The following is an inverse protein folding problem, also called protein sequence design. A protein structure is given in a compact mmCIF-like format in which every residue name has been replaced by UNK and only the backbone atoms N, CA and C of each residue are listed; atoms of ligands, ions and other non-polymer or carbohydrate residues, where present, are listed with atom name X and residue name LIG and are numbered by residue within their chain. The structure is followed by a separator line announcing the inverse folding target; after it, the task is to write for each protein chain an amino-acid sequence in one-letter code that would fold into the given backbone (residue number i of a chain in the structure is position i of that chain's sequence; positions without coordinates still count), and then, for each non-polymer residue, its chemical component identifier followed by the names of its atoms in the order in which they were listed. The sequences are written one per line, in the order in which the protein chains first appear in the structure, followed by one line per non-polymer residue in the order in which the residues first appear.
data_IF_983640978362
#
_entry.id   IF_983640978362
#
_cell.length_a   1.000
_cell.length_b   1.000
_cell.length_c   1.000
_cell.angle_alpha   90.00
_cell.angle_beta   90.00
_cell.angle_gamma   90.00
#
_symmetry.space_group_name_H-M   'P 1'
#
loop_
_entity.id
_entity.type
_entity.pdbx_description
1 polymer ?
#
# COMPACT_ATOMS: atom_id res chain seq x y z
N UNK A 1 14.70 -9.19 4.58
CA UNK A 1 13.54 -8.49 3.75
C UNK A 1 13.12 -7.51 3.18
N UNK A 2 12.41 -7.06 1.94
CA UNK A 2 12.26 -6.00 1.99
C UNK A 2 10.90 -5.12 1.73
N UNK A 3 10.73 -3.78 1.97
CA UNK A 3 9.41 -3.54 2.30
C UNK A 3 9.49 -1.88 1.41
N UNK A 4 7.85 -2.24 0.90
CA UNK A 4 7.85 -0.80 0.45
C UNK A 4 6.08 0.10 0.62
N UNK A 5 6.49 1.28 1.52
CA UNK A 5 5.24 1.90 1.76
C UNK A 5 4.86 2.79 1.00
N UNK A 6 3.44 3.46 1.12
CA UNK A 6 2.67 4.28 0.46
C UNK A 6 1.89 4.50 1.27
N UNK A 7 1.80 6.03 1.03
CA UNK A 7 0.92 7.00 1.75
C UNK A 7 -0.74 6.45 2.32
N UNK A 8 -0.90 5.49 3.42
CA UNK A 8 -2.46 5.22 3.57
C UNK A 8 -3.48 5.78 3.37
N UNK A 9 -4.07 6.89 2.74
CA UNK A 9 -5.04 7.61 1.88
C UNK A 9 -4.81 6.80 0.52
N UNK A 10 -4.15 6.82 -0.59
CA UNK A 10 -3.21 6.67 -1.77
C UNK A 10 -3.08 5.29 -1.34
N UNK A 11 -2.68 4.61 -0.33
CA UNK A 11 -2.87 3.32 -0.56
C UNK A 11 -4.36 2.50 -0.53
N UNK A 12 -5.06 3.03 -0.02
CA UNK A 12 -6.55 2.66 0.11
C UNK A 12 -7.40 2.68 -1.17
N UNK A 13 -7.60 3.85 -1.34
CA UNK A 13 -8.02 4.51 -2.87
C UNK A 13 -7.39 3.48 -3.37
N UNK A 14 -6.47 3.15 -3.83
CA UNK A 14 -5.57 2.68 -5.06
C UNK A 14 -5.95 0.94 -5.07
N UNK A 15 -6.09 0.54 -3.46
CA UNK A 15 -6.59 -1.21 -3.56
C UNK A 15 -8.06 -1.08 -3.57
N UNK A 16 -9.15 0.08 -3.43
CA UNK A 16 -10.96 0.14 -3.93
C UNK A 16 -10.09 0.15 -5.44
N UNK A 17 -10.13 0.99 -6.21
CA UNK A 17 -9.96 1.71 -7.55
C UNK A 17 -9.19 0.16 -8.33
N UNK A 18 -8.22 -0.34 -7.79
CA UNK A 18 -7.93 -1.92 -8.03
C UNK A 18 -8.72 -2.74 -7.90
N UNK A 19 -9.46 -3.04 -7.29
CA UNK A 19 -10.73 -4.33 -7.07
C UNK A 19 -12.14 -4.23 -7.81
N UNK A 20 -12.24 -2.78 -8.26
CA UNK A 20 -13.31 -2.36 -8.44
C UNK A 20 -12.86 -2.60 -10.21
N UNK A 21 -11.40 -2.22 -10.60
CA UNK A 21 -11.11 -2.76 -12.45
C UNK A 21 -11.24 -4.36 -12.51
N UNK A 22 -11.62 -5.20 -11.92
CA UNK A 22 -12.20 -6.68 -12.24
C UNK A 22 -13.17 -6.48 -12.62
N UNK A 23 -13.25 -7.55 -14.13
CA UNK A 23 -14.02 -7.62 -14.80
C UNK A 23 -15.62 -8.72 -14.09
N UNK A 24 -16.48 -8.50 -14.31
CA UNK A 24 -17.41 -9.93 -13.56
C UNK A 24 -17.05 -11.03 -14.30
N UNK A 25 -16.63 -10.76 -15.89
CA UNK A 25 -16.56 -12.73 -15.87
C UNK A 25 -14.99 -12.69 -15.16
N UNK A 26 -14.39 -12.12 -15.07
CA UNK A 26 -13.02 -12.24 -14.17
C UNK A 26 -13.10 -12.68 -12.77
N UNK A 27 -14.52 -12.03 -12.12
CA UNK A 27 -14.64 -12.23 -11.03
C UNK A 27 -15.67 -13.17 -10.60
N UNK A 28 -16.31 -13.89 -11.64
CA UNK A 28 -17.07 -15.23 -11.55
C UNK A 28 -16.05 -16.55 -12.19
N UNK A 29 -15.14 -16.56 -12.62
CA UNK A 29 -14.18 -17.11 -13.07
C UNK A 29 -13.06 -17.52 -12.32
N UNK A 30 -12.50 -16.74 -11.59
CA UNK A 30 -11.39 -16.87 -10.63
C UNK A 30 -11.47 -17.76 -9.15
N UNK A 31 -10.71 -18.22 -8.65
CA UNK A 31 -10.21 -18.57 -7.08
C UNK A 31 -9.90 -17.88 -6.75
N UNK A 32 -10.16 -17.96 -5.40
CA UNK A 32 -11.07 -18.22 -4.17
C UNK A 32 -12.61 -17.22 -4.02
N UNK A 33 -13.71 -17.65 -3.74
CA UNK A 33 -14.61 -16.64 -3.57
C UNK A 33 -14.40 -15.34 -2.56
N UNK A 34 -13.04 -15.29 -2.00
CA UNK A 34 -12.62 -14.16 -1.20
C UNK A 34 -12.53 -12.45 -1.85
N UNK A 35 -13.82 -12.15 -1.28
CA UNK A 35 -14.72 -11.26 -2.45
C UNK A 35 -14.41 -9.92 -2.47
N UNK A 36 -12.96 -9.40 -2.35
CA UNK A 36 -12.29 -7.93 -2.54
C UNK A 36 -12.51 -7.45 -3.73
N UNK A 37 -13.04 -7.97 -5.15
CA UNK A 37 -12.85 -7.35 -6.40
C UNK A 37 -14.89 -7.42 -6.01
N UNK A 38 -15.42 -8.16 -5.88
CA UNK A 38 -16.68 -8.23 -5.76
C UNK A 38 -17.43 -7.24 -4.53
N UNK A 39 -16.52 -7.48 -3.55
CA UNK A 39 -17.34 -6.07 -2.72
C UNK A 39 -17.20 -4.85 -3.17
N UNK A 40 -16.12 -4.40 -3.36
CA UNK A 40 -15.52 -2.82 -4.22
C UNK A 40 -16.58 -2.52 -5.33
N UNK A 41 -16.64 -3.55 -6.11
CA UNK A 41 -17.57 -3.21 -7.26
C UNK A 41 -18.91 -3.24 -6.75
N UNK A 42 -19.83 -3.61 -5.68
CA UNK A 42 -21.48 -3.59 -5.21
C UNK A 42 -21.43 -2.71 -4.06
N UNK A 43 -20.52 -1.87 -3.77
CA UNK A 43 -20.35 -0.78 -2.71
C UNK A 43 -20.02 0.55 -3.27
N UNK A 44 -20.16 1.51 -2.13
CA UNK A 44 -19.58 2.72 -2.50
C UNK A 44 -18.45 2.62 -1.37
N UNK A 45 -17.49 3.99 -1.63
CA UNK A 45 -15.89 3.74 -1.55
C UNK A 45 -16.45 4.42 0.36
N UNK A 46 -17.23 4.78 0.87
CA UNK A 46 -17.68 5.02 2.63
C UNK A 46 -17.84 3.44 2.94
N UNK A 47 -18.56 2.59 2.24
CA UNK A 47 -19.16 1.35 3.03
C UNK A 47 -17.79 0.64 2.86
N UNK A 48 -17.56 0.75 1.57
CA UNK A 48 -15.80 0.14 1.66
C UNK A 48 -14.81 0.72 2.73
N UNK A 49 -14.59 1.33 3.38
CA UNK A 49 -13.87 1.35 4.61
C UNK A 49 -14.44 1.13 5.86
N UNK A 50 -15.90 0.95 6.00
CA UNK A 50 -16.63 0.72 7.24
C UNK A 50 -16.69 -0.45 7.04
N UNK A 51 -16.66 -1.67 5.82
CA UNK A 51 -16.76 -2.94 5.83
C UNK A 51 -16.75 -3.84 7.08
N UNK A 52 -17.70 -4.46 7.43
CA UNK A 52 -17.67 -5.31 8.57
C UNK A 52 -16.82 -6.69 8.52
N UNK A 53 -16.18 -7.17 7.32
CA UNK A 53 -15.75 -8.39 7.10
C UNK A 53 -14.50 -8.31 7.17
N UNK A 54 -13.99 -8.71 8.31
CA UNK A 54 -12.71 -9.19 7.88
C UNK A 54 -11.53 -9.45 7.28
N UNK A 55 -11.84 -10.16 6.26
CA UNK A 55 -11.36 -9.86 5.37
C UNK A 55 -10.89 -8.62 4.51
N UNK A 56 -11.80 -7.99 3.77
CA UNK A 56 -11.46 -6.50 3.92
C UNK A 56 -10.64 -5.68 5.03
N UNK A 57 -11.12 -5.66 6.24
CA UNK A 57 -10.72 -5.10 7.14
C UNK A 57 -8.85 -5.16 7.19
N UNK A 58 -8.73 -6.74 7.63
CA UNK A 58 -7.58 -7.12 7.25
C UNK A 58 -6.51 -6.30 6.13
N UNK A 59 -7.21 -5.68 4.99
CA UNK A 59 -5.85 -5.08 3.63
C UNK A 59 -6.45 -4.02 3.92
N UNK A 60 -7.69 -3.63 4.52
CA UNK A 60 -7.45 -1.90 4.51
C UNK A 60 -7.23 -1.07 5.58
N UNK A 61 -7.73 -1.44 6.71
CA UNK A 61 -7.14 -0.89 8.09
C UNK A 61 -5.46 -1.54 8.46
N UNK A 62 -4.98 -0.05 9.15
CA UNK A 62 -3.26 -0.53 9.49
C UNK A 62 -2.49 -1.71 8.52
N UNK A 63 -3.35 -1.63 7.51
CA UNK A 63 -2.55 -3.28 6.90
C UNK A 63 -0.61 -3.44 6.55
N UNK A 64 0.01 -1.96 6.84
CA UNK A 64 1.10 -2.15 6.14
C UNK A 64 1.83 -2.49 8.06
N UNK A 65 0.86 -1.84 9.26
CA UNK A 65 0.92 -2.31 10.43
C UNK A 65 0.92 -3.72 10.78
N UNK A 66 -0.10 -3.85 10.64
CA UNK A 66 -0.48 -5.58 10.48
C UNK A 66 0.58 -6.58 9.52
N UNK A 67 1.24 -5.93 8.66
CA UNK A 67 2.34 -6.77 7.65
C UNK A 67 3.63 -7.45 8.41
N UNK A 68 4.04 -6.08 9.26
CA UNK A 68 5.28 -5.99 10.09
C UNK A 68 5.14 -6.89 11.05
N UNK A 69 3.89 -6.81 12.14
CA UNK A 69 3.89 -7.19 13.17
C UNK A 69 3.47 -8.96 13.59
N UNK A 70 3.16 -8.86 11.63
CA UNK A 70 2.16 -10.23 12.26
C UNK A 70 0.78 -10.33 12.78
N UNK A 71 0.03 -11.52 13.01
CA UNK A 71 -1.30 -11.65 13.81
C UNK A 71 -1.12 -12.11 14.98
N UNK A 72 -0.21 -11.73 16.12
CA UNK A 72 -0.06 -12.08 17.39
C UNK A 72 0.08 -10.58 17.82
N UNK A 73 0.38 -9.69 17.25
CA UNK A 73 -0.23 -8.06 17.35
C UNK A 73 -1.60 -7.49 16.82
N UNK A 74 -2.53 -8.26 16.64
CA UNK A 74 -3.31 -7.27 16.00
C UNK A 74 -4.72 -6.61 17.05
N UNK A 75 -4.73 -7.39 18.43
CA UNK A 75 -4.98 -6.90 19.50
C UNK A 75 -4.83 -5.56 19.77
N UNK A 76 -3.00 -5.37 19.89
CA UNK A 76 -2.61 -4.31 20.63
C UNK A 76 -2.98 -3.21 19.42
N UNK A 77 -2.86 -3.98 18.26
CA UNK A 77 -3.07 -2.65 17.07
C UNK A 77 -4.77 -1.50 17.45
N UNK A 78 -5.51 -2.30 17.81
CA UNK A 78 -6.56 -2.27 17.98
C UNK A 78 -6.73 -1.03 19.21
N UNK A 79 -5.51 -1.79 20.29
CA UNK A 79 -6.20 -0.87 21.92
C UNK A 79 -5.61 0.04 21.85
N UNK A 80 -3.76 -0.04 20.88
CA UNK A 80 -2.82 1.28 21.34
C UNK A 80 -2.34 1.62 19.84
N UNK A 81 -2.75 2.24 18.69
CA UNK A 81 -1.64 2.37 17.76
C UNK A 81 -0.85 2.99 17.45
N UNK A 82 -0.79 3.64 18.11
CA UNK A 82 0.68 4.83 18.77
C UNK A 82 2.07 3.61 19.53
N UNK A 83 1.39 2.69 19.79
CA UNK A 83 2.78 1.60 20.42
C UNK A 83 2.90 0.30 19.24
N UNK A 84 1.70 -0.14 18.66
CA UNK A 84 1.35 -0.37 17.44
C UNK A 84 2.37 -0.12 15.97
N UNK A 85 2.56 1.46 16.26
CA UNK A 85 2.99 2.29 14.74
C UNK A 85 4.71 1.99 15.29
N UNK A 86 4.76 2.46 16.68
CA UNK A 86 6.31 2.44 17.12
C UNK A 86 7.06 0.97 17.38
N UNK A 87 6.67 -0.28 17.69
CA UNK A 87 6.95 -1.33 17.57
C UNK A 87 6.88 -1.77 15.85
N UNK A 88 6.08 -1.23 14.98
CA UNK A 88 6.38 -2.07 13.59
C UNK A 88 6.99 -0.81 12.78
N UNK A 89 7.74 0.34 13.03
CA UNK A 89 8.92 1.54 12.76
C UNK A 89 9.98 0.38 13.47
N UNK A 90 10.58 0.31 14.60
CA UNK A 90 11.63 -0.84 15.08
C UNK A 90 11.27 -1.90 14.16
N UNK A 91 10.74 -2.78 13.63
CA UNK A 91 10.86 -3.51 12.86
C UNK A 91 10.96 -3.35 11.37
N UNK A 92 10.55 -2.34 11.11
CA UNK A 92 10.95 -1.67 9.49
C UNK A 92 12.42 -1.44 9.61
N UNK A 93 12.78 -0.60 10.78
CA UNK A 93 14.24 -0.29 10.89
C UNK A 93 15.47 -1.15 10.87
N UNK A 94 14.63 -2.57 11.09
CA UNK A 94 15.30 -3.55 11.27
C UNK A 94 15.94 -4.09 9.98
N UNK A 95 14.99 -4.10 9.10
CA UNK A 95 14.87 -4.43 7.43
C UNK A 95 15.91 -4.37 7.02
N UNK A 96 17.15 -5.19 5.97
CA UNK A 96 18.00 -5.21 4.93
C UNK A 96 17.46 -3.68 4.07
N UNK A 97 15.87 -2.87 3.86
CA UNK A 97 16.18 -2.48 2.91
C UNK A 97 14.41 -2.02 2.99
N UNK A 98 14.14 -0.74 3.58
CA UNK A 98 12.37 -0.03 2.87
C UNK A 98 12.52 1.02 1.69
N UNK A 99 11.16 1.28 1.37
CA UNK A 99 10.96 2.37 0.28
C UNK A 99 9.86 3.00 0.46
N UNK A 100 9.77 4.03 -0.37
CA UNK A 100 8.63 5.13 -0.06
C UNK A 100 8.01 5.16 -1.85
N UNK A 101 6.79 4.85 -1.81
CA UNK A 101 6.36 4.47 -3.37
C UNK A 101 6.23 5.91 -4.20
N UNK A 102 6.17 6.80 -3.58
CA UNK A 102 5.82 8.15 -3.54
C UNK A 102 7.61 8.88 -3.77
N UNK A 103 8.44 8.08 -3.63
CA UNK A 103 9.72 8.47 -3.90
C UNK A 103 10.76 7.18 -4.62
N UNK A 104 9.69 6.45 -5.35
CA UNK A 104 10.05 5.24 -5.96
C UNK A 104 11.60 5.08 -6.64
N UNK A 105 12.02 5.99 -7.49
CA UNK A 105 12.98 6.49 -8.35
C UNK A 105 14.11 6.55 -7.05
N UNK A 106 14.04 6.87 -6.35
CA UNK A 106 15.25 7.25 -5.16
C UNK A 106 15.24 5.98 -4.37
N UNK A 107 14.10 5.02 -3.84
CA UNK A 107 14.17 3.92 -3.18
C UNK A 107 14.43 2.80 -4.46
N UNK A 108 14.42 2.60 -5.32
CA UNK A 108 15.17 1.99 -5.95
C UNK A 108 16.70 2.31 -6.26
N UNK A 109 17.18 3.48 -6.59
CA UNK A 109 18.66 3.94 -6.52
C UNK A 109 19.08 3.36 -4.79
N UNK A 110 18.52 3.72 -4.28
CA UNK A 110 19.19 2.90 -2.80
C UNK A 110 19.09 1.34 -2.63
N UNK A 111 17.93 0.71 -3.43
CA UNK A 111 18.08 -0.69 -3.61
C UNK A 111 19.68 -1.19 -4.09
N UNK A 112 19.67 -0.82 -5.15
CA UNK A 112 20.38 -1.06 -6.26
C UNK A 112 21.82 -0.71 -5.42
N UNK A 113 22.28 0.24 -4.84
CA UNK A 113 23.30 1.00 -3.70
C UNK A 113 23.59 -0.60 -2.81
N UNK A 114 22.31 -1.31 -2.52
CA UNK A 114 22.69 -2.54 -1.16
C UNK A 114 22.96 -3.83 -1.94
N UNK A 115 22.39 -3.77 -3.15
CA UNK A 115 22.45 -4.87 -4.19
C UNK A 115 23.52 -4.59 -4.96
N UNK A 116 24.42 -3.68 -4.67
CA UNK A 116 26.06 -3.43 -5.52
C UNK A 116 25.44 -4.00 -7.04
N UNK A 117 24.76 -3.41 -7.44
CA UNK A 117 24.33 -3.39 -9.01
C UNK A 117 23.94 -1.97 -9.71
N UNK A 118 24.23 -1.98 -10.50
CA UNK A 118 24.08 -0.16 -11.83
C UNK A 118 22.58 -0.26 -11.11
N UNK A 119 21.76 0.77 -10.93
CA UNK A 119 21.28 1.44 -10.94
C UNK A 119 20.09 1.67 -12.29
N UNK A 120 19.13 1.43 -13.12
CA UNK A 120 18.29 2.29 -13.79
C UNK A 120 18.60 3.12 -13.98
N UNK A 121 18.77 4.08 -15.03
CA UNK A 121 18.94 5.50 -15.33
C UNK A 121 17.49 5.96 -15.46
N UNK A 122 16.68 5.39 -15.96
CA UNK A 122 15.00 6.11 -15.44
C UNK A 122 14.24 4.87 -14.49
N UNK A 123 13.24 4.79 -13.79
CA UNK A 123 12.37 4.29 -14.01
C UNK A 123 10.93 4.69 -13.71
N UNK A 124 10.56 4.48 -15.17
CA UNK A 124 8.92 5.34 -15.66
C UNK A 124 8.11 5.09 -14.11
N UNK A 125 7.51 5.82 -13.94
CA UNK A 125 6.57 6.08 -12.69
C UNK A 125 5.21 5.65 -13.80
N UNK A 126 5.47 4.34 -13.80
CA UNK A 126 3.80 3.54 -14.59
C UNK A 126 3.22 3.67 -13.17
N UNK A 127 2.26 4.00 -13.72
CA UNK A 127 0.70 3.15 -13.27
C UNK A 127 -0.32 3.07 -14.26
N UNK A 128 0.18 2.08 -14.86
CA UNK A 128 -0.77 1.57 -16.05
C UNK A 128 -1.45 0.51 -15.51
N UNK A 129 -2.67 0.68 -14.54
CA UNK A 129 -3.82 0.17 -14.52
C UNK A 129 -4.80 -0.29 -15.72
N UNK A 130 -4.36 0.58 -16.94
CA UNK A 130 -4.84 0.55 -18.10
C UNK A 130 -4.18 0.90 -19.31
N UNK A 131 -3.43 1.25 -19.22
CA UNK A 131 -2.22 1.87 -20.71
C UNK A 131 -1.42 0.81 -21.31
N UNK A 132 -1.55 -0.17 -20.62
CA UNK A 132 -0.78 -1.45 -20.95
C UNK A 132 -1.15 -3.10 -21.31
N UNK A 133 -2.10 -2.66 -21.31
CA UNK A 133 -3.53 -4.27 -21.52
C UNK A 133 -3.27 -4.03 -22.90
N UNK A 134 -2.16 -5.14 -22.56
CA UNK A 134 -1.98 -6.21 -24.25
C UNK A 134 -3.36 -6.71 -24.84
N UNK A 135 -3.88 -6.36 -26.30
CA UNK A 135 -5.06 -7.02 -26.42
C UNK A 135 -5.32 -8.72 -26.26
N UNK A 136 -6.15 -8.75 -24.77
CA UNK A 136 -6.09 -10.41 -24.89
C UNK A 136 -6.65 -10.50 -23.15
N UNK A 137 -5.67 -9.36 -22.01
CA UNK A 137 -6.29 -9.36 -21.03
C UNK A 137 -7.99 -9.22 -20.23
N UNK A 138 -8.69 -9.92 -20.38
CA UNK A 138 -10.37 -9.97 -20.41
C UNK A 138 -10.38 -8.96 -18.98
N UNK A 139 -9.52 -9.38 -17.88
CA UNK A 139 -9.52 -8.93 -16.60
C UNK A 139 -9.76 -8.12 -15.62
N UNK A 140 -9.60 -6.80 -16.86
CA UNK A 140 -9.58 -5.51 -16.21
C UNK A 140 -10.42 -4.37 -17.20
N UNK A 141 -11.59 -3.92 -16.22
CA UNK A 141 -12.06 -2.95 -16.67
C UNK A 141 -11.34 -1.45 -16.14
N UNK A 142 -11.99 0.24 -17.23
CA UNK A 142 -11.14 1.17 -17.00
C UNK A 142 -12.43 1.68 -15.39
N UNK A 143 -11.72 1.78 -14.56
CA UNK A 143 -13.36 3.06 -13.83
C UNK A 143 -12.58 3.90 -13.42
N UNK A 144 -13.21 4.98 -13.38
CA UNK A 144 -13.41 6.33 -12.89
C UNK A 144 -12.46 6.28 -11.23
N UNK A 145 -11.13 7.29 -11.47
CA UNK A 145 -10.39 7.26 -10.03
C UNK A 145 -11.24 7.86 -8.54
N UNK A 146 -11.12 6.96 -7.44
CA UNK A 146 -11.73 7.71 -6.81
C UNK A 146 -11.38 8.93 -6.24
N UNK A 147 -12.02 9.90 -5.49
CA UNK A 147 -11.96 10.95 -5.09
C UNK A 147 -12.60 11.12 -3.79
N UNK A 148 -11.68 10.66 -2.58
CA UNK A 148 -12.00 10.64 -1.29
C UNK A 148 -12.67 12.27 -0.59
N UNK A 149 -13.94 11.83 -0.02
CA UNK A 149 -14.40 13.37 0.37
C UNK A 149 -14.03 13.61 1.81
N UNK A 150 -13.72 14.55 2.27
CA UNK A 150 -13.70 15.07 3.62
C UNK A 150 -14.02 14.20 4.74
N UNK A 151 -15.06 13.59 4.74
CA UNK A 151 -15.39 12.25 5.48
C UNK A 151 -14.59 11.05 5.67
N UNK A 152 -14.32 10.49 4.22
CA UNK A 152 -13.99 9.10 4.09
C UNK A 152 -12.65 9.62 4.38
N UNK A 153 -12.09 10.85 3.99
CA UNK A 153 -10.33 10.91 4.57
C UNK A 153 -10.37 10.97 6.09
N UNK A 154 -11.50 11.62 7.04
CA UNK A 154 -11.98 11.14 8.35
C UNK A 154 -11.61 9.89 8.76
N UNK A 155 -13.01 8.77 8.40
CA UNK A 155 -12.59 7.79 8.33
C UNK A 155 -11.23 7.09 8.25
N UNK A 156 -10.58 7.01 6.52
CA UNK A 156 -9.24 6.43 6.59
C UNK A 156 -8.38 6.86 8.04
N UNK A 157 -8.51 8.12 8.69
CA UNK A 157 -7.30 8.87 9.66
C UNK A 157 -7.80 7.50 10.25
N UNK A 158 -9.06 7.64 10.96
CA UNK A 158 -9.15 7.24 12.01
C UNK A 158 -9.04 5.28 12.12
N UNK A 159 -9.32 4.78 11.22
CA UNK A 159 -8.93 3.41 11.10
C UNK A 159 -7.46 2.89 10.38
N UNK A 160 -7.28 3.62 10.30
CA UNK A 160 -5.30 3.78 9.91
C UNK A 160 -4.38 4.31 10.20
N UNK A 161 -4.73 4.76 11.46
CA UNK A 161 -4.20 5.61 13.02
C UNK A 161 -2.83 5.19 12.73
N UNK A 162 -2.12 4.25 12.91
CA UNK A 162 -0.92 3.17 13.17
C UNK A 162 -0.40 3.42 11.69
N UNK A 163 -1.03 3.28 11.16
CA UNK A 163 -0.22 3.26 9.55
C UNK A 163 0.52 4.19 9.19
N UNK A 164 -0.96 5.34 9.18
CA UNK A 164 -0.08 7.08 9.13
C UNK A 164 0.64 7.27 10.04
N UNK A 165 1.09 6.90 11.54
CA UNK A 165 2.07 6.56 12.22
C UNK A 165 3.49 6.46 11.39
N UNK A 166 3.29 5.12 11.25
CA UNK A 166 4.51 4.67 10.67
C UNK A 166 5.14 4.95 9.10
N UNK A 167 4.46 5.48 8.43
CA UNK A 167 4.35 5.88 6.94
C UNK A 167 5.29 7.53 7.07
N UNK A 168 4.57 7.90 8.42
CA UNK A 168 5.01 9.64 8.61
C UNK A 168 6.38 9.43 9.38
N UNK A 169 6.93 8.43 10.27
CA UNK A 169 8.21 8.03 10.78
C UNK A 169 8.90 7.45 9.99
N UNK A 170 8.24 6.68 9.04
CA UNK A 170 10.00 6.19 7.90
C UNK A 170 10.04 6.73 6.46
N UNK A 171 8.90 8.14 6.45
CA UNK A 171 9.30 8.91 5.17
C UNK A 171 10.25 9.83 6.01
N UNK A 172 10.29 10.31 6.77
CA UNK A 172 11.28 11.32 7.67
C UNK A 172 12.08 10.37 7.58
N UNK A 173 12.83 9.48 8.09
CA UNK A 173 14.26 8.53 7.97
C UNK A 173 14.24 8.27 6.67
N UNK A 174 13.68 8.27 5.50
CA UNK A 174 14.17 8.06 4.68
C UNK A 174 14.91 9.28 3.46
N UNK A 175 14.04 10.44 3.65
CA UNK A 175 14.56 11.65 3.51
C UNK A 175 15.81 12.01 4.01
N UNK A 176 15.96 11.59 5.66
CA UNK A 176 16.87 12.22 6.10
C UNK A 176 18.13 11.32 5.85
N UNK A 177 17.98 10.79 5.51
CA UNK A 177 18.90 9.32 5.05
C UNK A 177 19.47 9.27 3.70
N UNK A 178 19.36 10.41 2.88
CA UNK A 178 20.32 10.50 1.00
C UNK A 178 21.29 9.36 0.96
N UNK A 179 21.31 8.65 -0.40
CA UNK A 179 22.45 8.18 -0.18
C UNK A 179 23.54 8.79 -0.47
N UNK A 180 24.14 8.83 0.78
CA UNK A 180 25.87 9.26 0.51
C UNK A 180 26.40 8.95 -0.95
N UNK A 181 27.16 9.95 -1.29
CA UNK A 181 27.53 10.01 -3.12
C UNK A 181 28.77 9.21 -3.15
N UNK A 182 28.95 8.36 -1.91
CA UNK A 182 30.04 7.60 -1.92
C UNK A 182 30.41 6.40 -3.28
N UNK A 183 29.48 6.47 -4.00
CA UNK A 183 30.01 5.24 -5.05
C UNK A 183 29.84 6.21 -6.40
N UNK A 184 30.07 7.37 -6.41
CA UNK A 184 30.49 7.70 -7.64
C UNK A 184 32.25 7.77 -8.23
N UNK A 185 32.27 6.42 -8.51
CA UNK A 185 33.72 6.55 -8.87
C UNK A 185 33.67 5.25 -9.91
#
# INVERSE_FOLDING_TARGET
MLCMLRNPYDRIRSLYDFWRSFTWPAIIEGLPPINGQRFAKLVTFEEFLLAGNSFIRQRVWNAATRQLLGKRHYKELEDNPERAAFKAFEVLRSLDWFGISELSAEALRRLASILKISSMPEVPRLNPTYEHMRDGVLEREKVLRTVPSRRERELIAATNRADILLYNSALRLFISQPISQQYAR
#
